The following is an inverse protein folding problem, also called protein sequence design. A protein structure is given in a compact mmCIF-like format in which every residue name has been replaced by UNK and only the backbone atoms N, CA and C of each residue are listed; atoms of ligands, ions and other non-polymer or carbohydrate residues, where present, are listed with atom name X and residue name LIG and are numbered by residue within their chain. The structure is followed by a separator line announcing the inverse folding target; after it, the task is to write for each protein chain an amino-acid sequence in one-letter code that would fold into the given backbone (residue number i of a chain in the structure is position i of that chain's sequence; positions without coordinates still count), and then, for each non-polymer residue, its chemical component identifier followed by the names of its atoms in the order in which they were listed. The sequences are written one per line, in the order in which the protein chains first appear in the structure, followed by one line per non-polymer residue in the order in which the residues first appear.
data_IF_254000178804
#
_entry.id   IF_254000178804
#
_cell.length_a   1.000
_cell.length_b   1.000
_cell.length_c   1.000
_cell.angle_alpha   90.00
_cell.angle_beta   90.00
_cell.angle_gamma   90.00
#
_symmetry.space_group_name_H-M   'P 1'
#
loop_
_entity.id
_entity.type
_entity.pdbx_description
1 polymer ?
#
# COMPACT_ATOMS: atom_id res chain seq x y z
N UNK A 1 1.49 -7.39 12.34
CA UNK A 1 2.03 -6.65 12.09
C UNK A 1 2.27 -5.99 13.40
N UNK A 2 3.58 -5.75 13.98
CA UNK A 2 4.10 -4.40 14.92
C UNK A 2 4.68 -3.61 13.97
N UNK A 3 4.60 -2.93 15.21
CA UNK A 3 5.74 -1.67 15.02
C UNK A 3 6.91 -1.16 15.75
N UNK A 4 8.06 -1.07 15.06
CA UNK A 4 9.50 -0.64 15.52
C UNK A 4 10.00 1.03 14.89
N UNK A 5 10.53 1.73 15.69
CA UNK A 5 10.95 3.26 15.06
C UNK A 5 12.02 2.63 14.16
N UNK A 6 11.79 3.38 13.13
CA UNK A 6 12.75 3.69 11.66
C UNK A 6 14.33 4.26 12.41
N UNK A 7 14.29 5.01 13.39
CA UNK A 7 15.06 5.94 13.74
C UNK A 7 16.46 4.81 14.45
N UNK A 8 15.91 3.99 15.11
CA UNK A 8 16.35 2.65 16.03
C UNK A 8 15.46 1.14 15.81
N UNK A 9 15.42 0.58 15.14
CA UNK A 9 14.66 -0.21 14.51
C UNK A 9 14.65 -1.82 15.34
N UNK A 10 15.18 -1.89 16.40
CA UNK A 10 15.15 -2.25 17.37
C UNK A 10 14.26 -2.24 18.77
N UNK A 11 13.28 -0.71 18.98
CA UNK A 11 12.87 -0.36 19.41
C UNK A 11 11.52 -0.01 19.36
N UNK A 12 10.52 -1.05 20.06
CA UNK A 12 9.32 -0.70 20.02
C UNK A 12 8.31 0.35 20.04
N UNK A 13 7.58 0.75 18.96
CA UNK A 13 6.89 1.85 18.90
C UNK A 13 6.01 2.12 20.13
N UNK A 14 5.69 3.27 20.44
CA UNK A 14 5.01 3.46 21.46
C UNK A 14 3.24 3.02 21.36
N UNK A 15 3.03 3.01 20.45
CA UNK A 15 1.66 2.88 19.74
C UNK A 15 1.28 1.71 19.40
N UNK A 16 2.61 0.82 19.33
CA UNK A 16 2.48 -1.07 18.81
C UNK A 16 1.74 -1.67 19.71
N UNK A 17 0.12 -2.01 18.98
CA UNK A 17 -0.90 -3.14 19.79
C UNK A 17 0.61 -4.32 20.74
N UNK A 18 0.14 -4.67 22.00
CA UNK A 18 0.82 -5.69 22.71
C UNK A 18 -0.30 -7.05 22.83
N UNK A 19 0.38 -8.05 23.08
CA UNK A 19 -0.04 -9.35 23.10
C UNK A 19 -0.43 -9.27 24.65
N UNK A 20 -0.88 -10.26 25.22
CA UNK A 20 -1.46 -11.69 24.35
C UNK A 20 -2.77 -11.03 24.08
N UNK A 21 -3.26 -11.34 22.78
CA UNK A 21 -4.94 -11.53 22.62
C UNK A 21 -6.37 -11.77 23.98
N UNK A 22 -7.34 -11.29 24.17
CA UNK A 22 -8.08 -12.03 25.18
C UNK A 22 -8.04 -13.42 24.96
N UNK A 23 -7.94 -14.31 24.11
CA UNK A 23 -7.95 -15.70 24.25
C UNK A 23 -6.70 -16.30 24.49
N UNK A 24 -6.23 -15.44 24.92
CA UNK A 24 -4.26 -16.06 25.55
C UNK A 24 -3.36 -15.91 24.38
N UNK A 25 -3.61 -16.00 22.85
CA UNK A 25 -2.61 -15.99 21.85
C UNK A 25 -1.70 -14.69 21.66
N UNK A 26 -0.17 -15.20 21.16
CA UNK A 26 0.82 -14.26 21.72
C UNK A 26 0.46 -13.14 20.12
N UNK A 27 0.90 -12.11 20.51
CA UNK A 27 0.22 -10.99 19.21
C UNK A 27 1.13 -10.28 19.79
N UNK A 28 1.84 -9.04 18.45
CA UNK A 28 2.00 -9.90 17.35
C UNK A 28 2.24 -10.69 16.62
N UNK A 29 2.38 -11.29 15.38
CA UNK A 29 3.69 -12.45 14.97
C UNK A 29 4.79 -11.95 14.42
N UNK A 30 4.58 -11.02 14.13
CA UNK A 30 6.09 -10.37 13.89
C UNK A 30 6.14 -8.63 14.17
N UNK A 31 7.35 -7.73 14.18
CA UNK A 31 7.07 -5.90 13.64
C UNK A 31 7.90 -6.11 12.71
N UNK A 32 7.73 -4.77 11.87
CA UNK A 32 8.44 -3.94 11.00
C UNK A 32 8.89 -2.78 11.28
N UNK A 33 9.68 -2.55 10.36
CA UNK A 33 9.97 -0.84 10.87
C UNK A 33 8.80 0.32 10.13
N UNK A 34 8.61 1.26 10.83
CA UNK A 34 7.74 2.06 11.00
C UNK A 34 8.43 3.56 9.99
N UNK A 35 7.69 4.68 10.02
CA UNK A 35 8.07 5.44 9.73
C UNK A 35 8.66 5.61 8.42
N UNK A 36 8.03 5.21 7.32
CA UNK A 36 8.12 4.94 5.70
C UNK A 36 8.06 6.49 5.09
N UNK A 37 8.88 6.50 4.19
CA UNK A 37 8.90 7.74 3.24
C UNK A 37 7.51 7.29 1.99
N UNK A 38 7.00 8.47 2.00
CA UNK A 38 5.58 8.01 0.39
C UNK A 38 5.96 9.37 -0.43
N UNK A 39 5.98 8.14 -1.57
CA UNK A 39 5.59 9.10 -2.94
C UNK A 39 4.57 9.54 -3.10
N UNK A 40 3.19 9.00 -3.05
CA UNK A 40 1.70 8.69 -3.30
C UNK A 40 1.15 10.60 -3.11
N UNK A 41 0.27 10.69 -4.11
CA UNK A 41 -0.36 12.19 -3.93
C UNK A 41 -1.73 11.32 -2.64
N UNK A 42 -1.66 12.46 -1.45
CA UNK A 42 -2.25 11.97 -0.44
C UNK A 42 -2.18 12.86 0.95
N UNK A 43 -0.82 12.84 1.11
CA UNK A 43 0.06 13.87 1.97
C UNK A 43 -0.38 13.21 3.33
N UNK A 44 0.69 12.24 3.93
CA UNK A 44 0.68 11.63 5.58
C UNK A 44 1.25 12.94 5.57
N UNK A 45 1.05 13.83 7.21
CA UNK A 45 1.26 15.24 7.28
C UNK A 45 2.42 14.93 8.71
N UNK A 46 3.23 14.59 8.36
CA UNK A 46 4.50 14.76 9.26
C UNK A 46 6.19 14.74 8.61
N UNK A 47 6.60 15.85 8.90
CA UNK A 47 7.58 16.22 8.19
C UNK A 47 9.19 15.56 8.89
N UNK A 48 9.79 15.28 7.80
CA UNK A 48 11.07 14.77 8.26
C UNK A 48 11.92 15.31 6.45
N UNK A 49 13.50 15.88 6.71
CA UNK A 49 13.99 16.29 5.91
C UNK A 49 14.87 15.35 5.13
N UNK A 50 14.98 13.90 5.75
CA UNK A 50 15.56 12.81 4.80
C UNK A 50 14.72 11.79 3.95
N UNK A 51 13.07 11.90 4.18
CA UNK A 51 12.39 12.01 2.92
C UNK A 51 12.23 12.84 1.42
N UNK A 52 13.16 12.54 0.60
CA UNK A 52 12.59 13.11 -0.93
C UNK A 52 11.23 13.58 -0.97
N UNK A 53 11.00 15.31 -0.89
CA UNK A 53 9.16 16.10 -1.38
C UNK A 53 9.03 16.79 0.15
N UNK A 54 8.20 16.65 0.46
CA UNK A 54 7.73 17.39 1.34
C UNK A 54 8.11 16.98 2.95
N UNK A 55 9.27 16.32 3.36
CA UNK A 55 9.82 15.50 4.27
C UNK A 55 8.71 14.73 4.78
N UNK A 56 7.90 14.33 4.22
CA UNK A 56 6.95 13.38 4.83
C UNK A 56 6.67 12.00 5.40
N UNK A 57 7.30 11.83 6.63
CA UNK A 57 7.24 10.18 7.04
C UNK A 57 5.61 9.87 7.40
N UNK A 58 5.30 8.66 6.96
CA UNK A 58 4.27 8.04 7.15
C UNK A 58 4.84 6.63 8.42
N UNK A 59 4.16 7.02 9.91
CA UNK A 59 4.12 6.14 11.21
C UNK A 59 2.94 5.31 11.71
N UNK A 60 3.37 4.60 11.96
CA UNK A 60 2.23 3.04 12.60
C UNK A 60 2.39 2.11 12.18
N UNK A 61 1.30 1.08 12.90
CA UNK A 61 1.32 -0.24 12.25
C UNK A 61 1.05 0.10 11.03
N UNK A 62 0.31 0.56 10.59
CA UNK A 62 -0.20 0.65 9.12
C UNK A 62 1.02 1.33 8.40
N UNK A 63 1.94 1.63 8.85
CA UNK A 63 3.49 1.30 8.15
C UNK A 63 3.98 0.50 7.62
N UNK A 64 4.57 0.06 9.15
CA UNK A 64 4.93 -1.61 8.95
C UNK A 64 4.33 -3.06 8.43
N UNK A 65 2.80 -2.78 8.26
CA UNK A 65 2.26 -3.94 8.03
C UNK A 65 2.43 -3.85 5.98
N UNK A 66 2.24 -2.70 5.41
CA UNK A 66 2.94 -3.12 3.66
C UNK A 66 4.33 -3.24 4.10
N UNK A 67 5.30 -3.13 4.76
CA UNK A 67 6.21 -2.89 4.66
C UNK A 67 6.98 -4.59 4.84
N UNK A 68 6.02 -5.48 5.74
CA UNK A 68 6.02 -7.00 5.36
C UNK A 68 5.41 -7.49 4.37
N UNK A 69 4.34 -6.72 3.96
CA UNK A 69 3.00 -7.02 2.55
C UNK A 69 4.58 -7.25 1.14
N UNK A 70 5.14 -6.04 0.80
CA UNK A 70 6.10 -6.12 -0.21
C UNK A 70 6.99 -7.25 0.12
N UNK A 71 7.83 -7.60 1.58
CA UNK A 71 8.76 -8.41 1.87
C UNK A 71 8.03 -9.81 1.29
N UNK A 72 6.88 -9.62 1.60
CA UNK A 72 6.12 -10.89 0.99
C UNK A 72 5.86 -11.28 -0.57
N UNK A 73 5.67 -10.29 -1.12
CA UNK A 73 5.33 -10.30 -2.29
C UNK A 73 6.82 -10.28 -3.31
N UNK A 74 8.07 -9.82 -2.73
CA UNK A 74 9.63 -10.53 -3.08
C UNK A 74 9.60 -12.02 -3.04
N UNK A 75 9.40 -12.31 -2.01
CA UNK A 75 8.94 -13.64 -1.96
C UNK A 75 8.46 -14.66 -2.84
N UNK A 76 7.22 -14.45 -2.90
CA UNK A 76 6.60 -14.56 -3.94
C UNK A 76 6.98 -15.30 -5.35
N UNK A 77 7.58 -13.81 -5.50
CA UNK A 77 7.99 -13.21 -6.85
C UNK A 77 8.98 -13.92 -7.29
N UNK A 78 9.91 -14.15 -6.48
CA UNK A 78 11.34 -15.29 -6.16
C UNK A 78 10.97 -16.95 -6.27
N UNK A 79 9.93 -16.80 -5.54
CA UNK A 79 9.54 -18.29 -5.94
C UNK A 79 8.10 -18.18 -5.80
N UNK A 80 7.26 -18.31 -6.39
CA UNK A 80 5.63 -18.00 -7.16
C UNK A 80 4.86 -19.71 -6.66
N UNK A 81 5.62 -20.51 -6.03
CA UNK A 81 5.19 -21.86 -5.76
C UNK A 81 5.06 -22.23 -4.32
N UNK A 82 5.65 -21.11 -3.32
CA UNK A 82 5.17 -21.27 -1.95
C UNK A 82 3.91 -20.67 -1.73
N UNK A 83 3.41 -21.89 -0.82
CA UNK A 83 2.23 -21.96 0.23
C UNK A 83 2.04 -21.05 1.07
N UNK A 84 1.10 -20.59 1.44
CA UNK A 84 0.52 -19.58 2.48
C UNK A 84 1.53 -19.44 4.00
N UNK A 85 1.59 -21.14 3.92
CA UNK A 85 2.16 -21.41 5.41
C UNK A 85 3.30 -21.56 5.13
N UNK A 86 4.10 -22.02 4.20
CA UNK A 86 5.59 -21.80 3.85
C UNK A 86 6.37 -20.32 3.64
N UNK A 87 5.50 -19.58 3.05
CA UNK A 87 5.69 -17.57 3.23
C UNK A 87 5.44 -17.53 4.72
N UNK A 88 4.39 -17.69 5.13
CA UNK A 88 4.24 -17.17 6.81
C UNK A 88 5.67 -17.82 7.75
N UNK A 89 6.04 -19.10 7.47
CA UNK A 89 7.21 -19.82 8.31
C UNK A 89 8.44 -19.01 8.04
N UNK A 90 8.74 -18.81 6.61
CA UNK A 90 10.01 -18.13 5.69
C UNK A 90 9.94 -16.35 6.87
N UNK A 91 9.30 -15.49 7.05
CA UNK A 91 8.89 -14.57 7.67
C UNK A 91 9.33 -14.39 9.08
N UNK A 92 8.78 -15.35 9.80
CA UNK A 92 8.64 -15.22 11.23
C UNK A 92 10.06 -16.28 11.71
N UNK A 93 10.33 -17.57 10.91
CA UNK A 93 11.27 -18.17 11.70
C UNK A 93 12.45 -17.45 11.36
N UNK A 94 12.56 -16.76 10.51
CA UNK A 94 14.09 -16.23 10.06
C UNK A 94 14.09 -14.53 10.64
N UNK A 95 12.87 -14.01 11.12
CA UNK A 95 12.85 -12.95 11.82
C UNK A 95 13.54 -12.25 12.70
N UNK A 96 14.49 -10.76 12.65
CA UNK A 96 15.94 -11.09 13.63
C UNK A 96 15.00 -10.75 15.13
N UNK A 97 15.29 -11.53 16.46
CA UNK A 97 14.21 -11.76 17.49
C UNK A 97 15.32 -10.85 18.51
N UNK A 98 13.79 -9.82 18.89
CA UNK A 98 14.18 -8.61 19.36
C UNK A 98 13.43 -8.40 21.05
N UNK A 99 14.02 -8.03 21.99
CA UNK A 99 13.88 -7.85 23.17
C UNK A 99 14.40 -9.70 24.25
N UNK A 100 13.27 -10.36 25.06
CA UNK A 100 13.74 -11.16 25.56
C UNK A 100 13.90 -12.65 24.44
N UNK A 101 14.80 -13.69 24.64
CA UNK A 101 14.87 -14.56 24.17
C UNK A 101 13.22 -15.33 23.23
N UNK A 102 13.04 -15.76 22.37
CA UNK A 102 11.91 -16.90 22.07
C UNK A 102 10.36 -15.58 21.64
N UNK A 103 9.23 -16.16 21.04
CA UNK A 103 8.48 -15.56 20.70
C UNK A 103 7.60 -15.01 22.02
N UNK A 104 7.49 -13.86 21.94
CA UNK A 104 6.72 -12.41 22.91
C UNK A 104 5.81 -11.79 22.82
N UNK A 105 5.05 -11.05 23.42
CA UNK A 105 3.89 -10.63 22.95
C UNK A 105 4.24 -9.11 22.86
N UNK A 106 5.17 -8.48 22.45
CA UNK A 106 5.62 -7.11 22.47
C UNK A 106 6.38 -7.15 20.67
N UNK A 107 7.10 -8.26 20.49
CA UNK A 107 7.65 -8.05 19.17
C UNK A 107 7.36 -9.38 18.15
N UNK A 108 6.98 -10.17 19.43
CA UNK A 108 6.02 -11.90 18.35
C UNK A 108 7.51 -12.35 18.48
N UNK A 109 7.83 -12.82 16.95
CA UNK A 109 9.04 -13.79 16.26
C UNK A 109 10.23 -12.52 16.27
N UNK A 110 9.78 -11.10 16.48
CA UNK A 110 11.12 -10.08 15.90
C UNK A 110 10.83 -9.33 14.98
N UNK A 111 11.62 -9.16 14.68
CA UNK A 111 11.47 -7.74 13.37
C UNK A 111 11.69 -8.58 11.67
N UNK A 112 11.08 -8.54 10.93
CA UNK A 112 11.04 -9.15 9.97
C UNK A 112 12.60 -8.94 8.78
N UNK A 113 13.29 -10.13 8.82
CA UNK A 113 14.47 -9.87 7.80
C UNK A 113 14.10 -10.51 6.95
N UNK A 114 13.99 -9.41 5.51
CA UNK A 114 13.66 -10.18 4.26
C UNK A 114 15.11 -10.62 3.39
N UNK A 115 15.99 -10.13 3.87
CA UNK A 115 17.08 -11.45 3.41
C UNK A 115 17.49 -12.55 4.07
N UNK A 116 16.83 -12.74 5.13
CA UNK A 116 16.79 -14.09 5.96
C UNK A 116 15.55 -15.10 5.39
N UNK A 117 14.66 -14.41 5.33
CA UNK A 117 13.51 -14.96 5.07
C UNK A 117 13.94 -15.82 3.34
N UNK A 118 13.92 -14.55 2.34
CA UNK A 118 14.54 -14.65 1.24
C UNK A 118 15.94 -16.38 0.72
N UNK A 119 16.79 -16.22 1.80
CA UNK A 119 17.65 -17.46 1.96
C UNK A 119 17.09 -18.33 2.16
N UNK A 120 15.71 -18.65 3.17
CA UNK A 120 15.11 -19.86 3.57
C UNK A 120 14.21 -20.41 2.44
N UNK A 121 13.67 -19.13 1.35
CA UNK A 121 13.00 -19.82 0.56
C UNK A 121 13.76 -20.25 -0.73
N UNK A 122 15.03 -20.42 -0.85
CA UNK A 122 16.01 -20.30 -1.79
C UNK A 122 15.89 -19.10 -2.82
N UNK A 123 15.52 -18.25 -2.61
CA UNK A 123 15.55 -17.57 -3.51
C UNK A 123 17.21 -17.05 -3.93
N UNK A 124 17.36 -17.57 -5.71
CA UNK A 124 18.68 -17.47 -5.92
C UNK A 124 19.32 -15.92 -6.03
N UNK A 125 20.45 -15.68 -6.08
CA UNK A 125 21.00 -14.34 -6.48
C UNK A 125 20.31 -13.70 -7.48
N UNK A 126 19.51 -12.57 -7.40
CA UNK A 126 19.03 -12.38 -8.56
C UNK A 126 20.19 -11.85 -9.74
N UNK A 127 20.05 -12.86 -11.05
CA UNK A 127 21.12 -12.41 -11.62
C UNK A 127 20.59 -11.25 -12.18
N UNK A 128 21.78 -9.98 -12.48
CA UNK A 128 20.82 -8.88 -12.56
C UNK A 128 20.52 -9.02 -14.45
N UNK A 129 19.48 -9.40 -14.14
CA UNK A 129 18.45 -9.15 -15.37
C UNK A 129 19.02 -7.67 -15.72
N UNK A 130 19.39 -6.96 -16.50
CA UNK A 130 18.67 -5.13 -16.31
C UNK A 130 17.47 -5.50 -16.79
N UNK A 131 16.44 -4.72 -15.38
CA UNK A 131 15.11 -4.49 -15.90
C UNK A 131 15.83 -3.25 -16.33
N UNK A 132 15.57 -3.00 -17.77
CA UNK A 132 15.28 -2.06 -18.46
C UNK A 132 15.32 -0.43 -17.60
N UNK A 133 15.81 0.32 -17.46
CA UNK A 133 15.39 1.53 -16.69
C UNK A 133 14.40 2.05 -16.72
N UNK A 134 13.38 2.09 -15.48
CA UNK A 134 11.59 2.36 -15.92
C UNK A 134 11.89 3.36 -16.90
N UNK A 135 11.76 3.10 -18.34
CA UNK A 135 11.97 4.19 -19.66
C UNK A 135 10.63 5.53 -18.99
N UNK A 136 11.25 6.35 -18.59
CA UNK A 136 9.90 7.31 -18.30
C UNK A 136 9.50 7.45 -19.77
N UNK A 137 8.52 6.89 -19.57
CA UNK A 137 7.71 7.04 -21.05
C UNK A 137 7.50 8.64 -21.08
N UNK A 138 8.05 8.89 -22.14
CA UNK A 138 8.14 10.40 -22.23
C UNK A 138 6.22 10.86 -22.63
N UNK A 139 6.34 12.06 -21.31
CA UNK A 139 5.12 12.72 -21.12
C UNK A 139 4.85 12.95 -22.13
N UNK A 140 3.54 12.35 -22.48
CA UNK A 140 3.17 12.34 -23.81
C UNK A 140 3.30 13.61 -24.30
N UNK A 141 3.79 14.54 -25.36
CA UNK A 141 3.37 16.16 -25.56
C UNK A 141 2.51 15.95 -26.20
N UNK A 142 1.10 16.62 -25.67
CA UNK A 142 -0.02 16.83 -25.83
C UNK A 142 -0.23 17.70 -26.86
N UNK A 143 -0.81 17.07 -28.04
CA UNK A 143 -1.02 18.24 -29.29
C UNK A 143 -2.44 18.40 -29.13
N UNK A 144 -2.97 20.09 -28.50
CA UNK A 144 -4.01 20.40 -28.19
C UNK A 144 -5.25 19.93 -29.43
N UNK A 145 -6.08 18.64 -28.95
CA UNK A 145 -6.75 18.21 -29.92
C UNK A 145 -8.49 18.88 -28.73
N UNK A 146 -9.67 19.17 -29.69
CA UNK A 146 -10.62 19.79 -29.01
C UNK A 146 -11.49 18.96 -28.20
N UNK A 147 -11.83 19.74 -26.63
CA UNK A 147 -12.69 19.40 -26.06
C UNK A 147 -13.63 18.93 -26.39
N UNK A 148 -13.70 17.39 -25.76
CA UNK A 148 -14.92 16.47 -25.60
C UNK A 148 -15.71 16.83 -23.81
N UNK A 149 -16.67 16.84 -23.78
CA UNK A 149 -17.60 16.44 -22.52
C UNK A 149 -17.53 15.27 -21.64
N UNK A 150 -16.94 15.13 -20.25
CA UNK A 150 -16.57 14.51 -19.44
C UNK A 150 -17.48 13.32 -19.70
N UNK A 151 -16.36 12.28 -19.12
CA UNK A 151 -17.09 10.33 -19.85
C UNK A 151 -17.33 10.40 -18.34
N UNK A 152 -18.53 9.18 -18.02
CA UNK A 152 -18.86 8.93 -16.88
C UNK A 152 -18.03 7.75 -16.17
N UNK A 153 -17.39 8.18 -14.92
CA UNK A 153 -16.55 7.20 -14.52
C UNK A 153 -15.58 7.97 -14.61
N UNK A 154 -14.89 9.04 -15.37
CA UNK A 154 -13.60 9.68 -15.45
C UNK A 154 -14.13 11.19 -15.01
N UNK A 155 -12.88 11.08 -13.72
CA UNK A 155 -13.74 12.35 -12.76
C UNK A 155 -12.28 13.34 -13.28
N UNK A 156 -10.97 13.11 -13.94
CA UNK A 156 -9.66 13.42 -13.61
C UNK A 156 -9.53 13.92 -15.50
N UNK A 157 -10.25 13.29 -15.97
CA UNK A 157 -10.13 13.56 -17.71
C UNK A 157 -8.74 12.74 -18.30
N UNK A 158 -8.53 11.80 -17.55
CA UNK A 158 -7.17 10.93 -18.33
C UNK A 158 -8.03 9.63 -19.30
N UNK A 159 -9.10 10.18 -19.45
CA UNK A 159 -9.88 9.05 -20.65
C UNK A 159 -10.04 7.51 -20.12
N UNK A 160 -9.55 7.05 -19.05
CA UNK A 160 -9.34 6.17 -18.13
C UNK A 160 -10.39 5.88 -16.68
N UNK A 161 -10.97 4.68 -16.90
CA UNK A 161 -12.53 4.67 -15.89
C UNK A 161 -11.24 3.62 -14.47
N UNK A 162 -10.79 4.01 -13.51
CA UNK A 162 -9.41 3.29 -13.03
C UNK A 162 -10.03 3.43 -11.22
N UNK A 163 -8.92 3.04 -10.50
CA UNK A 163 -9.16 2.96 -8.80
C UNK A 163 -8.69 4.74 -8.42
N UNK A 164 -7.71 5.45 -9.44
CA UNK A 164 -7.61 6.77 -9.45
C UNK A 164 -8.89 7.51 -9.50
N UNK A 165 -9.77 7.00 -10.18
CA UNK A 165 -11.23 7.91 -10.24
C UNK A 165 -11.86 8.15 -9.05
N UNK A 166 -11.83 6.44 -8.44
CA UNK A 166 -12.57 6.03 -7.22
C UNK A 166 -11.92 6.79 -6.27
N UNK A 167 -10.70 6.84 -6.08
CA UNK A 167 -10.17 7.88 -5.36
C UNK A 167 -10.18 9.07 -5.11
N UNK A 168 -10.67 10.01 -6.06
CA UNK A 168 -10.98 11.66 -6.46
C UNK A 168 -12.31 11.06 -6.11
N UNK A 169 -13.15 10.26 -5.73
CA UNK A 169 -14.58 10.74 -5.80
C UNK A 169 -14.71 10.67 -4.00
N UNK A 170 -14.50 9.45 -3.94
CA UNK A 170 -13.93 9.10 -2.21
C UNK A 170 -13.43 10.45 -1.42
N UNK A 171 -12.40 10.95 -2.30
CA UNK A 171 -11.63 12.24 -1.43
C UNK A 171 -12.65 14.15 -1.75
N UNK A 172 -12.96 13.83 -2.60
CA UNK A 172 -13.88 14.41 -2.84
C UNK A 172 -15.37 14.89 -2.04
N UNK A 173 -15.77 13.59 -1.80
CA UNK A 173 -16.90 13.34 -0.68
C UNK A 173 -16.36 13.58 0.44
N UNK A 174 -15.24 13.14 0.76
CA UNK A 174 -14.68 13.38 2.39
C UNK A 174 -13.87 15.05 2.45
N UNK A 175 -14.35 15.40 1.19
CA UNK A 175 -13.51 17.42 1.53
C UNK A 175 -12.46 17.47 1.61
N UNK A 176 -11.85 16.11 0.97
CA UNK A 176 -10.10 16.41 0.97
C UNK A 176 -9.63 16.92 -0.10
N UNK A 177 -10.46 16.66 -1.08
CA UNK A 177 -10.37 18.01 -2.53
C UNK A 177 -11.68 18.27 -2.75
N UNK A 178 -11.23 20.11 -3.09
CA UNK A 178 -12.84 21.07 -3.43
C UNK A 178 -13.38 20.91 -4.76
N UNK A 179 -12.58 20.45 -5.75
CA UNK A 179 -12.96 20.18 -7.33
C UNK A 179 -12.99 19.03 -7.71
N UNK A 180 -13.12 18.59 -8.59
CA UNK A 180 -13.19 17.34 -9.77
C UNK A 180 -13.11 18.30 -10.65
N UNK A 181 -11.93 18.04 -11.67
CA UNK A 181 -11.92 18.00 -13.17
C UNK A 181 -12.98 17.81 -13.85
N UNK A 182 -13.66 17.16 -13.80
CA UNK A 182 -15.48 16.38 -14.17
C UNK A 182 -16.80 15.86 -13.08
N UNK A 183 -16.80 16.84 -12.66
CA UNK A 183 -18.12 16.38 -11.18
C UNK A 183 -19.27 15.68 -12.30
N UNK A 184 -19.17 15.99 -13.43
CA UNK A 184 -20.66 15.34 -14.12
C UNK A 184 -20.04 13.94 -14.42
N UNK A 185 -18.44 13.55 -14.07
CA UNK A 185 -18.64 12.12 -14.54
C UNK A 185 -18.62 11.34 -13.04
N UNK A 186 -18.92 11.86 -12.20
CA UNK A 186 -18.92 11.49 -10.60
C UNK A 186 -19.75 11.07 -10.37
N UNK A 187 -20.80 10.83 -10.54
CA UNK A 187 -21.88 10.38 -10.31
C UNK A 187 -22.45 9.55 -11.44
N UNK A 188 -21.72 7.94 -11.17
CA UNK A 188 -22.04 7.43 -11.85
C UNK A 188 -23.07 6.61 -11.85
N UNK A 189 -24.16 6.19 -11.01
CA UNK A 189 -25.97 5.77 -10.85
C UNK A 189 -26.76 7.01 -11.22
N UNK A 190 -26.17 8.02 -11.60
CA UNK A 190 -27.15 9.28 -12.24
C UNK A 190 -28.59 9.15 -10.87
N UNK A 191 -28.15 8.85 -9.50
CA UNK A 191 -28.70 9.62 -8.57
C UNK A 191 -29.08 10.80 -8.12
N UNK A 192 -28.00 11.69 -8.58
CA UNK A 192 -28.16 13.06 -8.45
C UNK A 192 -26.86 13.41 -7.16
N UNK A 193 -26.50 12.12 -6.68
CA UNK A 193 -25.61 12.33 -5.18
C UNK A 193 -24.42 11.59 -5.50
N UNK A 194 -23.26 12.32 -5.49
CA UNK A 194 -22.06 12.02 -5.75
C UNK A 194 -21.42 11.76 -4.16
N UNK A 195 -21.32 10.35 -4.10
CA UNK A 195 -21.11 9.87 -2.69
C UNK A 195 -20.37 8.12 -2.94
N UNK A 196 -19.79 7.64 -1.39
CA UNK A 196 -18.84 6.12 -2.33
C UNK A 196 -19.86 5.12 -2.63
N UNK A 197 -20.96 5.63 -2.99
CA UNK A 197 -21.53 3.88 -3.71
C UNK A 197 -21.06 4.65 -5.23
N UNK A 198 -20.95 5.55 -6.02
CA UNK A 198 -20.46 5.72 -7.14
C UNK A 198 -18.65 5.48 -7.16
N UNK A 199 -17.80 5.84 -6.20
CA UNK A 199 -16.44 4.98 -6.19
C UNK A 199 -16.86 3.51 -6.03
N UNK A 200 -17.37 2.90 -5.67
CA UNK A 200 -17.54 1.54 -5.44
C UNK A 200 -17.77 0.71 -6.64
N UNK A 201 -19.02 1.37 -7.48
CA UNK A 201 -18.99 1.74 -8.72
C UNK A 201 -17.93 1.34 -10.04
N UNK A 202 -16.88 2.43 -9.39
CA UNK A 202 -15.94 2.83 -10.70
C UNK A 202 -15.13 1.29 -10.32
N UNK A 203 -14.81 1.04 -9.00
CA UNK A 203 -13.90 -0.10 -8.69
C UNK A 203 -14.03 -1.37 -9.43
N UNK A 204 -15.56 -1.55 -8.78
CA UNK A 204 -16.80 -2.72 -9.57
C UNK A 204 -16.32 -3.09 -11.10
N UNK A 205 -16.22 -1.86 -11.72
CA UNK A 205 -16.03 -1.82 -13.57
C UNK A 205 -14.39 -2.53 -13.59
N UNK A 206 -13.79 -1.09 -12.76
CA UNK A 206 -12.26 -1.75 -13.17
C UNK A 206 -11.71 -3.18 -12.76
N UNK A 207 -12.37 -3.35 -11.69
CA UNK A 207 -12.54 -4.63 -11.42
C UNK A 207 -13.44 -6.18 -12.32
N UNK A 208 -13.98 -5.63 -13.31
CA UNK A 208 -14.47 -6.59 -14.22
C UNK A 208 -15.38 -7.20 -13.53
N UNK A 209 -16.31 -6.78 -12.19
CA UNK A 209 -17.08 -7.24 -12.01
C UNK A 209 -18.78 -6.48 -12.51
N UNK A 210 -18.50 -5.43 -12.78
CA UNK A 210 -19.49 -4.79 -14.25
C UNK A 210 -18.85 -4.71 -15.49
N UNK A 211 -19.87 -5.04 -16.36
CA UNK A 211 -19.16 -5.27 -17.67
C UNK A 211 -19.08 -3.46 -18.66
N UNK A 212 -19.98 -2.37 -17.54
CA UNK A 212 -20.30 -1.23 -18.17
C UNK A 212 -20.88 -0.90 -16.93
N UNK A 213 -20.34 0.45 -16.52
CA UNK A 213 -21.27 1.82 -15.59
C UNK A 213 -22.32 1.79 -15.70
N UNK A 214 -23.45 1.56 -15.08
CA UNK A 214 -24.57 2.28 -14.96
C UNK A 214 -24.93 3.46 -15.53
N UNK A 215 -26.32 3.46 -15.56
CA UNK A 215 -26.81 4.97 -16.53
C UNK A 215 -27.13 5.62 -15.64
#
# INVERSE_FOLDING_TARGET
VGAVRYSVPVTIARYSGRGPTEDGRTKPDLVATDGVCVSGAGGFKAANPSCQGDGRRFSGTSAAAPHVAGIAALLLQCNVSLSREELRDALLNNADDLGPDGVDGVYGHGRVNALASANAVQCGAPTPTATGTPTHTPTPSVTPHATPRCATGDVNRDRRVNSVDASLVLQFVARRVSILTCPEGADVNVDGRINSIDAALVLQFEAGLLGQLPP
#
